data_IF_060248078934
#
_entry.id   IF_060248078934
#
_cell.length_a   1.000
_cell.length_b   1.000
_cell.length_c   1.000
_cell.angle_alpha   90.00
_cell.angle_beta   90.00
_cell.angle_gamma   90.00
#
_symmetry.space_group_name_H-M   'P 1'
#
loop_
_entity.id
_entity.type
_entity.pdbx_description
1 polymer ?
#
# COMPACT_ATOMS: atom_id res chain seq x y z
N UNK A 1 11.08 -25.50 -4.88
CA UNK A 1 12.10 -26.60 -5.76
C UNK A 1 13.38 -25.37 -5.92
N UNK A 2 14.20 -25.71 -5.57
CA UNK A 2 15.71 -25.06 -6.13
C UNK A 2 16.00 -26.05 -6.87
N UNK A 3 16.66 -25.19 -8.22
CA UNK A 3 17.35 -25.97 -9.10
C UNK A 3 18.68 -25.05 -9.49
N UNK A 4 19.68 -25.53 -9.73
CA UNK A 4 20.58 -24.63 -10.33
C UNK A 4 21.11 -25.76 -11.74
N UNK A 5 21.72 -24.92 -12.80
CA UNK A 5 22.23 -25.83 -13.93
C UNK A 5 23.06 -25.21 -14.21
N UNK A 6 24.45 -26.02 -14.19
CA UNK A 6 25.65 -25.52 -15.11
C UNK A 6 25.73 -25.58 -16.55
N UNK A 7 26.17 -24.56 -17.68
CA UNK A 7 26.18 -24.49 -18.84
C UNK A 7 27.68 -24.53 -18.90
N UNK A 8 28.13 -26.09 -19.30
CA UNK A 8 30.12 -26.12 -19.18
C UNK A 8 30.36 -25.34 -20.68
N UNK A 9 30.02 -25.66 -21.80
CA UNK A 9 30.41 -24.91 -23.01
C UNK A 9 30.01 -22.90 -22.92
N UNK A 10 29.37 -22.56 -22.28
CA UNK A 10 28.35 -21.26 -22.04
C UNK A 10 29.43 -20.88 -21.25
N UNK A 11 29.77 -21.51 -20.05
CA UNK A 11 30.59 -21.03 -18.76
C UNK A 11 29.90 -20.25 -18.04
N UNK A 12 28.15 -21.12 -18.00
CA UNK A 12 27.17 -20.28 -17.36
C UNK A 12 26.51 -21.31 -16.10
N UNK A 13 25.97 -20.65 -15.00
CA UNK A 13 24.85 -20.99 -14.34
C UNK A 13 23.73 -20.31 -14.41
N UNK A 14 23.13 -21.11 -14.75
CA UNK A 14 21.24 -21.10 -14.28
C UNK A 14 20.70 -21.57 -12.69
N UNK A 15 20.28 -20.37 -12.07
CA UNK A 15 19.70 -20.46 -10.51
C UNK A 15 17.98 -19.83 -10.73
N UNK A 16 17.11 -21.22 -10.43
CA UNK A 16 16.38 -20.95 -9.97
C UNK A 16 15.25 -21.41 -8.68
N UNK A 17 14.16 -20.79 -8.41
CA UNK A 17 13.90 -21.33 -7.10
C UNK A 17 12.16 -20.83 -7.27
N UNK A 18 11.06 -22.05 -7.25
CA UNK A 18 9.95 -21.33 -6.95
C UNK A 18 9.58 -21.18 -5.42
N UNK A 19 10.38 -21.18 -5.02
CA UNK A 19 9.94 -20.05 -3.59
C UNK A 19 10.95 -19.19 -3.59
N UNK A 20 10.57 -18.24 -2.11
CA UNK A 20 10.86 -16.77 -2.33
C UNK A 20 12.33 -17.10 -1.08
N UNK A 21 13.21 -16.06 -1.74
CA UNK A 21 14.22 -16.84 -0.66
C UNK A 21 15.73 -15.73 -1.11
N UNK A 22 16.82 -15.16 0.25
CA UNK A 22 18.04 -15.08 -0.18
C UNK A 22 18.53 -16.08 -0.49
N UNK A 23 19.33 -16.65 -1.13
CA UNK A 23 20.55 -17.62 -1.37
C UNK A 23 21.74 -17.17 -1.53
N UNK A 24 22.67 -17.67 -0.68
CA UNK A 24 24.25 -16.84 -0.44
C UNK A 24 25.00 -18.28 -1.52
N UNK A 25 25.84 -17.52 -2.56
CA UNK A 25 26.47 -17.89 -3.27
C UNK A 25 27.88 -17.78 -3.37
N UNK A 26 29.15 -18.94 -3.60
CA UNK A 26 30.02 -18.81 -3.61
C UNK A 26 30.54 -20.02 -5.07
N UNK A 27 31.05 -18.91 -5.95
CA UNK A 27 31.59 -19.89 -7.14
C UNK A 27 32.84 -20.58 -6.47
N UNK A 28 32.89 -21.83 -7.01
CA UNK A 28 34.57 -22.63 -6.28
C UNK A 28 35.48 -22.32 -7.63
N UNK A 29 36.27 -21.18 -7.76
CA UNK A 29 37.52 -21.44 -8.27
C UNK A 29 38.28 -22.75 -8.42
N UNK A 30 39.06 -23.14 -9.29
CA UNK A 30 39.98 -23.58 -9.20
C UNK A 30 40.96 -23.52 -7.67
N UNK A 31 42.19 -24.80 -8.01
CA UNK A 31 42.35 -24.98 -6.03
C UNK A 31 42.89 -23.89 -5.48
N UNK A 32 43.23 -22.54 -6.36
CA UNK A 32 43.87 -20.89 -5.80
C UNK A 32 43.18 -19.90 -6.27
N UNK A 33 41.73 -20.30 -6.62
CA UNK A 33 41.31 -18.79 -7.24
C UNK A 33 40.39 -18.55 -6.09
N UNK A 34 40.58 -17.20 -5.35
CA UNK A 34 39.62 -16.41 -4.70
C UNK A 34 38.53 -15.82 -5.49
N UNK A 35 37.39 -16.01 -4.61
CA UNK A 35 35.84 -15.98 -5.44
C UNK A 35 35.31 -14.82 -4.40
N UNK A 36 34.33 -14.33 -4.63
CA UNK A 36 33.41 -13.52 -3.51
C UNK A 36 32.09 -14.12 -3.44
N UNK A 37 31.36 -13.87 -2.43
CA UNK A 37 29.68 -15.01 -2.15
C UNK A 37 29.16 -13.41 -3.08
N UNK A 38 28.87 -14.07 -3.77
CA UNK A 38 26.83 -13.55 -4.31
C UNK A 38 25.70 -13.98 -3.59
N UNK A 39 24.72 -12.96 -3.59
CA UNK A 39 23.68 -12.81 -2.65
C UNK A 39 22.55 -12.92 -3.53
N UNK A 40 21.57 -13.92 -3.93
CA UNK A 40 20.54 -14.03 -4.84
C UNK A 40 19.43 -14.39 -4.78
N UNK A 41 18.73 -13.22 -4.61
CA UNK A 41 17.34 -13.28 -3.97
C UNK A 41 16.21 -13.06 -5.01
N UNK A 42 15.87 -14.66 -4.74
CA UNK A 42 14.00 -15.12 -5.79
C UNK A 42 12.95 -14.28 -5.11
N UNK A 43 12.30 -13.02 -5.63
CA UNK A 43 11.16 -13.09 -4.94
C UNK A 43 10.25 -13.95 -5.60
N UNK A 44 9.18 -14.28 -4.73
CA UNK A 44 8.68 -15.82 -5.05
C UNK A 44 6.80 -15.55 -5.57
N UNK A 45 6.40 -15.88 -6.23
CA UNK A 45 4.92 -15.83 -6.82
C UNK A 45 3.90 -14.78 -6.04
N UNK A 46 4.46 -14.83 -4.85
CA UNK A 46 3.77 -14.09 -4.00
C UNK A 46 3.40 -12.72 -3.89
N UNK A 47 3.49 -12.27 -5.01
CA UNK A 47 2.88 -11.16 -5.12
C UNK A 47 1.30 -11.38 -5.50
N UNK A 48 0.73 -11.91 -4.50
CA UNK A 48 -0.99 -12.06 -4.23
C UNK A 48 -1.51 -10.69 -4.94
N UNK A 49 -2.04 -10.22 -5.80
CA UNK A 49 -2.30 -8.96 -5.98
C UNK A 49 -3.07 -8.03 -4.98
N UNK A 50 -2.31 -6.81 -4.93
CA UNK A 50 -2.07 -6.08 -3.85
C UNK A 50 -3.40 -5.52 -3.71
N UNK A 51 -4.62 -5.99 -3.07
CA UNK A 51 -5.87 -4.81 -3.01
C UNK A 51 -5.79 -3.85 -2.16
N UNK A 52 -6.50 -2.85 -2.41
CA UNK A 52 -6.36 -1.55 -1.39
C UNK A 52 -8.08 -1.35 -0.57
N UNK A 53 -7.62 -0.71 0.68
CA UNK A 53 -8.98 -0.55 1.49
C UNK A 53 -8.76 0.83 1.87
N UNK A 54 -9.95 1.19 2.11
CA UNK A 54 -10.19 2.38 2.93
C UNK A 54 -11.24 2.07 3.94
N UNK A 55 -11.15 2.34 4.98
CA UNK A 55 -11.54 2.37 6.56
C UNK A 55 -11.55 3.32 7.53
N UNK A 56 -12.90 3.19 8.26
CA UNK A 56 -12.84 3.82 9.12
C UNK A 56 -12.29 3.62 10.69
N UNK A 57 -11.31 4.17 10.95
CA UNK A 57 -10.28 3.41 12.14
C UNK A 57 -10.96 3.39 13.51
N UNK A 58 -12.23 3.99 13.55
CA UNK A 58 -13.30 3.78 14.78
C UNK A 58 -14.63 3.09 14.90
N UNK A 59 -14.46 2.45 13.87
CA UNK A 59 -15.74 1.70 13.45
C UNK A 59 -15.62 0.36 13.98
N UNK A 60 -16.87 0.01 14.56
CA UNK A 60 -16.92 -1.32 15.76
C UNK A 60 -16.80 -2.49 14.56
N UNK A 61 -17.25 -2.38 13.00
CA UNK A 61 -17.52 -2.94 12.10
C UNK A 61 -16.69 -2.58 10.78
N UNK A 62 -15.01 -2.36 10.94
CA UNK A 62 -14.70 -1.89 9.75
C UNK A 62 -14.88 -2.05 8.21
N UNK A 63 -15.33 -1.72 7.16
CA UNK A 63 -15.72 -2.06 6.40
C UNK A 63 -14.87 -1.04 5.08
N UNK A 64 -14.61 -1.58 3.80
CA UNK A 64 -14.21 -1.06 2.80
C UNK A 64 -15.37 0.10 1.98
N UNK A 65 -14.40 0.98 2.05
CA UNK A 65 -15.33 2.60 1.85
C UNK A 65 -15.07 2.42 0.09
N UNK A 66 -14.20 1.77 -0.67
CA UNK A 66 -13.85 1.80 -2.25
C UNK A 66 -14.74 1.43 -2.74
N UNK A 67 -15.21 2.22 -3.75
CA UNK A 67 -16.36 2.17 -4.63
C UNK A 67 -17.58 2.13 -4.04
N UNK A 68 -18.13 2.84 -2.38
CA UNK A 68 -19.20 3.11 -2.20
C UNK A 68 -19.51 4.78 -1.71
N UNK A 69 -19.69 5.39 -3.33
CA UNK A 69 -20.54 6.00 -3.32
C UNK A 69 -21.33 7.01 -2.37
N UNK A 70 -22.29 5.93 -2.30
CA UNK A 70 -23.37 6.61 -1.44
C UNK A 70 -22.78 6.76 0.43
N UNK A 71 -21.44 6.37 0.64
CA UNK A 71 -21.00 6.57 1.99
C UNK A 71 -20.27 7.85 1.99
N UNK A 72 -20.29 9.03 1.55
CA UNK A 72 -19.62 10.27 1.89
C UNK A 72 -18.66 10.14 3.58
N UNK A 73 -17.25 10.52 3.61
CA UNK A 73 -16.39 10.57 4.86
C UNK A 73 -17.45 11.64 5.39
N UNK A 74 -17.43 11.11 7.35
CA UNK A 74 -18.26 11.90 8.12
C UNK A 74 -16.88 12.41 8.81
N UNK A 75 -16.92 13.80 9.24
CA UNK A 75 -16.19 14.88 9.66
C UNK A 75 -15.44 13.88 11.79
N UNK A 76 -14.76 14.53 12.08
CA UNK A 76 -14.69 14.19 13.17
C UNK A 76 -14.61 12.79 13.41
N UNK A 77 -13.63 11.93 12.35
CA UNK A 77 -13.45 10.74 12.01
C UNK A 77 -11.77 10.73 11.64
N UNK A 78 -11.33 9.30 11.49
CA UNK A 78 -9.94 8.78 11.21
C UNK A 78 -10.05 7.92 10.03
N UNK A 79 -9.66 8.35 8.60
CA UNK A 79 -9.76 7.53 8.01
C UNK A 79 -8.02 6.72 7.62
N UNK A 80 -7.83 5.44 7.48
CA UNK A 80 -6.90 4.45 7.27
C UNK A 80 -6.88 4.05 5.80
N UNK A 81 -5.90 4.23 5.29
CA UNK A 81 -5.31 2.93 4.25
C UNK A 81 -4.54 2.19 4.39
N UNK A 82 -5.10 0.87 3.88
CA UNK A 82 -4.07 0.22 3.97
C UNK A 82 -3.78 -0.64 2.45
N UNK A 83 -2.36 -1.79 2.32
CA UNK A 83 -3.04 -2.50 1.22
C UNK A 83 -3.00 -3.96 2.01
N UNK A 84 -4.05 -4.85 1.61
CA UNK A 84 -4.03 -6.30 1.59
C UNK A 84 -3.95 -7.42 0.61
N UNK A 85 -3.68 -8.48 1.29
CA UNK A 85 -3.77 -9.67 0.30
C UNK A 85 -4.99 -10.68 0.72
N UNK A 86 -5.41 -10.96 -0.38
CA UNK A 86 -7.05 -11.44 -0.41
C UNK A 86 -6.17 -13.17 -0.59
N UNK A 87 -5.86 -14.29 0.64
CA UNK A 87 -5.30 -15.24 1.55
C UNK A 87 -6.12 -16.07 1.05
N UNK A 88 -7.81 -16.25 1.10
CA UNK A 88 -8.79 -17.13 1.37
C UNK A 88 -9.58 -17.04 0.30
N UNK A 89 -9.05 -15.73 -0.65
CA UNK A 89 -9.77 -15.77 -1.99
C UNK A 89 -11.09 -15.63 -2.27
N UNK A 90 -11.70 -14.95 -1.14
CA UNK A 90 -13.28 -14.42 -1.48
C UNK A 90 -13.28 -12.82 -1.64
N UNK A 91 -12.58 -12.49 -1.86
CA UNK A 91 -12.49 -10.68 -2.31
C UNK A 91 -13.07 -9.79 -1.10
N UNK A 92 -13.02 -9.87 0.54
CA UNK A 92 -13.55 -9.57 1.11
C UNK A 92 -12.48 -9.07 2.13
N UNK A 93 -11.98 -7.66 2.40
CA UNK A 93 -11.20 -7.34 3.54
C UNK A 93 -11.37 -7.75 4.89
N UNK A 94 -10.43 -8.98 5.30
CA UNK A 94 -10.55 -9.02 6.77
C UNK A 94 -9.30 -7.80 7.01
N UNK A 95 -9.35 -7.83 9.01
CA UNK A 95 -8.37 -7.49 9.51
C UNK A 95 -7.21 -8.18 9.14
N UNK A 96 -6.99 -9.51 9.55
CA UNK A 96 -6.04 -10.58 9.72
C UNK A 96 -5.46 -10.95 8.22
N UNK A 97 -5.83 -9.91 7.04
CA UNK A 97 -5.26 -10.06 5.65
C UNK A 97 -4.05 -8.95 5.52
N UNK A 98 -4.19 -7.64 6.29
CA UNK A 98 -3.72 -6.27 5.71
C UNK A 98 -2.02 -6.90 6.41
N UNK A 99 -1.30 -6.04 4.96
CA UNK A 99 0.10 -5.76 4.97
C UNK A 99 0.47 -5.40 6.45
N UNK A 100 1.51 -5.50 7.07
CA UNK A 100 2.17 -5.41 8.15
C UNK A 100 3.01 -4.05 8.09
N UNK A 101 3.17 -3.38 8.80
CA UNK A 101 3.79 -2.05 9.00
C UNK A 101 5.25 -2.03 8.43
N UNK A 102 5.99 -2.81 7.71
CA UNK A 102 7.32 -3.11 7.70
C UNK A 102 6.73 -3.24 5.89
N UNK A 103 5.82 -3.91 5.82
CA UNK A 103 5.33 -4.12 4.80
C UNK A 103 4.68 -2.59 3.49
N UNK A 104 4.01 -1.71 4.57
CA UNK A 104 3.38 -1.04 4.22
C UNK A 104 4.51 0.22 4.11
N UNK A 105 5.35 0.01 4.78
CA UNK A 105 6.43 1.13 4.28
C UNK A 105 6.99 1.02 2.81
N UNK A 106 7.23 -0.10 2.09
CA UNK A 106 7.59 0.02 0.81
C UNK A 106 6.71 0.64 -0.08
N UNK A 107 5.84 1.57 0.31
CA UNK A 107 4.62 2.23 -0.27
C UNK A 107 4.74 3.58 -0.10
N UNK A 108 4.72 4.20 -0.71
CA UNK A 108 3.84 6.00 0.03
C UNK A 108 2.46 5.53 -0.90
N UNK A 109 1.82 6.94 -0.27
CA UNK A 109 0.71 7.06 -0.26
C UNK A 109 0.24 8.39 -0.05
N UNK A 110 -0.95 9.35 -0.80
CA UNK A 110 -0.82 10.40 -0.66
C UNK A 110 -3.03 10.86 -0.68
N UNK A 111 -3.25 10.65 0.26
CA UNK A 111 -4.63 11.41 0.15
C UNK A 111 -5.33 12.43 -0.74
N UNK A 112 -6.30 12.43 -1.12
CA UNK A 112 -7.04 13.17 -2.03
C UNK A 112 -8.23 13.41 -1.61
N UNK A 113 -9.14 14.78 -1.35
CA UNK A 113 -10.14 15.19 -1.76
C UNK A 113 -10.71 14.57 -3.34
N UNK A 114 -12.27 14.61 -2.86
CA UNK A 114 -12.88 14.19 -4.79
C UNK A 114 -14.16 14.54 -4.58
N UNK A 115 -14.58 15.38 -5.90
CA UNK A 115 -15.88 15.62 -5.85
C UNK A 115 -15.93 17.18 -5.49
N UNK A 116 -17.78 18.01 -4.61
CA UNK A 116 -17.67 19.07 -4.16
C UNK A 116 -18.09 18.76 -2.81
N UNK A 117 -17.48 19.97 -2.45
CA UNK A 117 -19.07 20.23 -1.04
C UNK A 117 -20.31 20.14 -0.98
N UNK A 118 -20.61 19.93 0.12
CA UNK A 118 -22.38 20.24 0.46
C UNK A 118 -23.01 21.30 -0.36
N UNK A 119 -22.35 22.26 -0.48
CA UNK A 119 -22.60 23.59 -1.26
C UNK A 119 -22.29 24.02 -2.85
N UNK A 120 -21.58 22.90 -2.90
CA UNK A 120 -20.88 22.71 -4.20
C UNK A 120 -19.89 23.42 -4.53
N UNK A 121 -18.90 24.01 -3.43
CA UNK A 121 -17.30 23.81 -3.44
C UNK A 121 -16.63 23.07 -3.68
N UNK A 122 -15.02 23.50 -4.88
CA UNK A 122 -14.00 22.80 -5.13
C UNK A 122 -12.88 23.16 -4.78
N UNK A 123 -11.72 22.64 -4.67
CA UNK A 123 -10.51 22.93 -4.24
C UNK A 123 -9.85 22.59 -2.95
N UNK A 124 -10.48 21.82 -2.04
CA UNK A 124 -9.73 21.29 -0.63
C UNK A 124 -8.66 20.39 -1.05
N UNK A 125 -7.79 20.14 -0.41
CA UNK A 125 -6.49 19.79 -0.57
C UNK A 125 -5.78 18.91 0.68
N UNK A 126 -6.52 17.49 0.59
CA UNK A 126 -6.09 16.73 1.78
C UNK A 126 -4.61 17.21 2.38
N UNK A 127 -3.79 16.96 1.49
CA UNK A 127 -2.09 17.49 1.81
C UNK A 127 -1.46 16.42 3.26
N UNK A 128 -2.14 15.30 3.12
CA UNK A 128 -1.97 14.12 3.73
C UNK A 128 -0.73 13.03 3.56
N UNK A 129 0.14 12.52 3.58
CA UNK A 129 1.10 11.43 2.78
C UNK A 129 1.00 10.36 3.99
N UNK A 130 1.58 9.48 3.75
CA UNK A 130 1.86 8.03 4.36
C UNK A 130 1.10 7.81 5.85
N UNK A 131 0.07 9.00 6.32
CA UNK A 131 -0.47 9.11 7.64
C UNK A 131 -1.71 8.42 7.15
N UNK A 132 -2.26 8.37 8.33
CA UNK A 132 -4.39 8.13 8.70
C UNK A 132 -4.71 9.88 8.26
N UNK A 133 -5.88 9.36 7.31
CA UNK A 133 -6.89 11.30 7.60
C UNK A 133 -7.61 11.49 8.06
N UNK A 134 -7.29 12.04 9.18
CA UNK A 134 -7.82 13.18 10.46
C UNK A 134 -8.97 14.15 9.27
N UNK A 135 -10.20 13.94 9.16
CA UNK A 135 -11.32 14.82 9.33
C UNK A 135 -11.78 15.61 10.44
N UNK A 136 -11.41 16.88 10.64
CA UNK A 136 -11.81 17.83 11.79
C UNK A 136 -13.32 17.79 12.03
N UNK A 137 -13.54 18.36 13.20
CA UNK A 137 -14.87 18.45 13.69
C UNK A 137 -15.93 19.72 13.13
N UNK A 138 -14.69 21.12 12.70
CA UNK A 138 -15.12 22.34 12.38
C UNK A 138 -14.83 22.92 10.87
N UNK A 139 -15.72 23.62 10.48
CA UNK A 139 -15.31 24.01 9.21
C UNK A 139 -13.96 24.82 9.41
N UNK A 140 -13.90 25.33 10.34
CA UNK A 140 -12.92 26.29 10.45
C UNK A 140 -11.60 26.13 10.58
N UNK A 141 -11.58 24.75 11.20
CA UNK A 141 -9.88 23.78 11.39
C UNK A 141 -10.17 22.97 10.07
N UNK A 142 -11.24 22.49 9.14
CA UNK A 142 -10.83 22.10 7.81
C UNK A 142 -10.40 23.12 6.69
N UNK A 143 -10.93 24.75 6.81
CA UNK A 143 -10.46 25.91 6.04
C UNK A 143 -8.81 25.65 6.40
N UNK A 144 -8.57 25.46 7.35
CA UNK A 144 -7.03 26.28 7.95
C UNK A 144 -6.14 24.63 7.58
N UNK A 145 -6.40 23.71 7.78
CA UNK A 145 -5.31 22.44 7.42
C UNK A 145 -5.96 21.74 6.17
N UNK A 146 -7.15 21.95 5.34
CA UNK A 146 -7.24 21.49 4.17
C UNK A 146 -7.80 22.60 2.86
N UNK A 147 -6.85 23.67 3.23
CA UNK A 147 -7.66 25.06 2.43
C UNK A 147 -9.03 24.91 1.62
N UNK A 148 -9.83 24.53 2.93
CA UNK A 148 -11.58 24.26 2.24
C UNK A 148 -12.04 25.53 2.28
N UNK A 149 -13.36 26.00 2.09
CA UNK A 149 -14.10 26.82 2.12
C UNK A 149 -15.02 27.00 3.91
N UNK A 150 -15.10 27.80 4.12
CA UNK A 150 -15.40 27.96 5.79
C UNK A 150 -16.90 27.59 6.11
N UNK A 151 -17.50 27.72 4.87
CA UNK A 151 -18.64 27.08 4.84
C UNK A 151 -19.18 26.03 5.59
N UNK A 152 -18.17 25.08 4.47
CA UNK A 152 -18.76 23.77 4.34
C UNK A 152 -17.54 22.89 5.23
N UNK A 153 -16.58 23.48 5.18
CA UNK A 153 -15.33 22.58 5.27
C UNK A 153 -14.99 21.39 4.33
N UNK A 154 -15.15 20.43 4.82
CA UNK A 154 -14.81 19.31 3.94
C UNK A 154 -16.02 18.34 3.51
N UNK A 155 -16.96 18.80 4.11
CA UNK A 155 -18.26 17.97 4.50
C UNK A 155 -18.65 17.78 3.16
N UNK A 156 -18.97 16.68 2.36
CA UNK A 156 -19.88 16.55 0.75
C UNK A 156 -18.76 15.97 -0.07
N UNK A 157 -17.18 16.10 0.42
CA UNK A 157 -16.17 15.55 -0.72
C UNK A 157 -15.98 14.20 -0.01
N UNK A 158 -15.72 13.47 -1.73
CA UNK A 158 -15.16 11.93 -1.31
C UNK A 158 -13.77 11.87 -1.29
N UNK A 159 -13.20 10.84 -1.15
CA UNK A 159 -11.82 10.70 -0.38
C UNK A 159 -11.43 9.47 -1.28
N UNK A 160 -10.33 9.95 -1.69
CA UNK A 160 -8.92 8.82 -2.80
C UNK A 160 -8.00 8.47 -2.24
N UNK A 161 -6.92 7.43 -2.82
CA UNK A 161 -5.55 7.89 -2.28
C UNK A 161 -5.15 7.35 -3.85
N UNK A 162 -4.14 7.88 -3.74
CA UNK A 162 -2.89 7.50 -5.02
C UNK A 162 -1.63 7.27 -4.05
N UNK A 163 -1.52 5.73 -4.57
CA UNK A 163 0.41 4.91 -3.71
C UNK A 163 0.85 4.87 -4.95
N UNK A 164 2.07 4.10 -4.32
CA UNK A 164 3.12 3.62 -5.27
C UNK A 164 4.12 2.56 -4.35
N UNK A 165 4.70 1.74 -5.01
CA UNK A 165 5.95 1.30 -4.29
C UNK A 165 7.57 1.95 -4.79
N UNK A 166 7.97 2.27 -3.62
CA UNK A 166 9.25 2.99 -3.07
C UNK A 166 10.12 2.34 -4.32
#
# INVERSE_FOLDING_TARGET
>A
MFIASRDKEAGTVTLSSTLPGTFRWKAKADAYGDSNYVDVTFIGDNLSALNAVIYQVKAANPVNLIGKEDKHPTVNNTYRFLLWRDKNKDNVFQMSEQLTEEEMALYDYQWEFTGQSTNGHTGALANTMNEDLVLPVTNKEAAQKFAANEEDGVQGYGIRVTYSQK
#
